data_IF_532165504452
#
_entry.id   IF_532165504452
#
_cell.length_a   1.000
_cell.length_b   1.000
_cell.length_c   1.000
_cell.angle_alpha   90.00
_cell.angle_beta   90.00
_cell.angle_gamma   90.00
#
_symmetry.space_group_name_H-M   'P 1'
#
loop_
_entity.id
_entity.type
_entity.pdbx_description
1 polymer ?
#
# COMPACT_ATOMS: atom_id res chain seq x y z
N UNK A 1 -22.82 -7.63 -17.70
CA UNK A 1 -21.83 -8.97 -16.88
C UNK A 1 -23.13 -9.61 -17.07
N UNK A 2 -22.51 -10.99 -17.62
CA UNK A 2 -23.36 -12.03 -17.93
C UNK A 2 -23.13 -12.92 -15.91
N UNK A 3 -22.43 -12.68 -15.46
CA UNK A 3 -21.96 -13.84 -14.26
C UNK A 3 -21.06 -12.83 -13.36
N UNK A 4 -21.20 -12.82 -12.17
CA UNK A 4 -20.11 -11.99 -11.11
C UNK A 4 -19.60 -12.99 -9.65
N UNK A 5 -18.44 -13.33 -10.17
CA UNK A 5 -17.87 -13.67 -8.81
C UNK A 5 -17.16 -13.25 -8.27
N UNK A 6 -17.32 -12.79 -6.87
CA UNK A 6 -16.34 -12.00 -5.89
C UNK A 6 -15.88 -13.20 -5.28
N UNK A 7 -14.56 -13.10 -5.11
CA UNK A 7 -13.71 -14.35 -3.68
C UNK A 7 -12.55 -12.92 -3.28
N UNK A 8 -13.02 -13.13 -1.58
CA UNK A 8 -12.15 -12.67 -0.67
C UNK A 8 -11.95 -13.40 0.72
N UNK A 9 -11.11 -13.32 0.75
CA UNK A 9 -10.56 -14.46 2.32
C UNK A 9 -11.10 -13.57 3.52
N UNK A 10 -11.42 -12.09 3.54
CA UNK A 10 -11.67 -11.31 5.06
C UNK A 10 -13.01 -10.44 4.16
N UNK A 11 -14.06 -11.41 3.80
CA UNK A 11 -15.11 -10.57 4.05
C UNK A 11 -15.76 -10.11 5.01
N UNK A 12 -15.96 -8.88 5.63
CA UNK A 12 -16.71 -8.48 6.85
C UNK A 12 -17.86 -8.47 6.32
N UNK A 13 -18.66 -8.64 7.23
CA UNK A 13 -20.02 -8.60 6.68
C UNK A 13 -20.88 -7.03 6.32
N UNK A 14 -20.52 -6.27 6.16
CA UNK A 14 -20.58 -4.97 5.80
C UNK A 14 -20.68 -5.18 4.22
N UNK A 15 -19.20 -5.70 3.83
CA UNK A 15 -18.44 -5.73 2.99
C UNK A 15 -19.10 -6.88 1.51
N UNK A 16 -19.59 -8.22 2.58
CA UNK A 16 -20.47 -8.85 1.50
C UNK A 16 -21.97 -8.54 1.25
N UNK A 17 -22.43 -7.39 2.32
CA UNK A 17 -23.81 -6.82 2.07
C UNK A 17 -23.24 -5.43 0.95
N UNK A 18 -22.83 -5.06 0.73
CA UNK A 18 -21.95 -3.85 0.02
C UNK A 18 -22.24 -4.24 -1.45
N UNK A 19 -21.27 -5.63 -1.25
CA UNK A 19 -21.12 -6.61 -3.08
C UNK A 19 -22.41 -6.78 -3.35
N UNK A 20 -23.13 -7.72 -2.26
CA UNK A 20 -24.61 -7.69 -2.82
C UNK A 20 -25.11 -7.13 -3.20
N UNK A 21 -25.39 -5.92 -2.79
CA UNK A 21 -26.20 -5.07 -3.39
C UNK A 21 -25.85 -4.26 -4.54
N UNK A 22 -24.40 -4.28 -4.90
CA UNK A 22 -23.79 -3.86 -6.08
C UNK A 22 -23.88 -4.43 -7.05
N UNK A 23 -24.03 -5.80 -6.70
CA UNK A 23 -23.78 -6.68 -7.97
C UNK A 23 -25.40 -7.86 -8.18
N UNK A 24 -26.18 -7.64 -7.07
CA UNK A 24 -27.41 -7.94 -6.93
C UNK A 24 -27.16 -9.55 -6.98
N UNK A 25 -26.08 -9.82 -5.93
CA UNK A 25 -25.75 -10.97 -5.63
C UNK A 25 -26.96 -11.59 -4.48
N UNK A 26 -27.62 -12.91 -4.46
CA UNK A 26 -28.67 -13.35 -4.09
C UNK A 26 -27.56 -13.92 -2.29
N UNK A 27 -28.95 -13.70 -1.36
CA UNK A 27 -28.28 -13.81 -0.20
C UNK A 27 -27.70 -15.66 -0.11
N UNK A 28 -28.42 -16.32 -0.74
CA UNK A 28 -27.87 -18.05 -1.15
C UNK A 28 -26.99 -18.42 -1.79
N UNK A 29 -26.56 -16.86 -2.58
CA UNK A 29 -25.15 -17.40 -3.47
C UNK A 29 -23.86 -16.75 -2.66
N UNK A 30 -24.49 -16.59 -1.10
CA UNK A 30 -23.45 -15.97 -0.33
C UNK A 30 -22.77 -17.05 0.63
N UNK A 31 -21.44 -17.41 0.08
CA UNK A 31 -20.80 -18.47 0.88
C UNK A 31 -19.53 -18.07 1.99
N UNK A 32 -20.27 -17.99 3.54
CA UNK A 32 -18.99 -17.53 4.00
C UNK A 32 -18.31 -18.87 5.06
N UNK A 33 -17.25 -19.00 4.89
CA UNK A 33 -16.58 -19.55 5.97
C UNK A 33 -15.81 -19.16 7.15
N UNK A 34 -15.79 -19.33 8.33
CA UNK A 34 -15.42 -18.92 9.46
C UNK A 34 -13.87 -18.91 9.85
N UNK A 35 -13.16 -17.49 9.45
CA UNK A 35 -11.78 -17.46 9.36
C UNK A 35 -10.91 -17.71 10.56
N UNK A 36 -11.84 -18.67 11.56
CA UNK A 36 -10.88 -19.04 12.80
C UNK A 36 -10.36 -20.60 12.51
N UNK A 37 -9.06 -20.39 13.05
CA UNK A 37 -8.45 -21.61 12.39
C UNK A 37 -7.60 -22.07 14.27
N UNK A 38 -8.44 -23.71 14.29
CA UNK A 38 -8.51 -23.74 15.59
C UNK A 38 -7.00 -24.62 16.11
N UNK A 39 -5.96 -25.00 14.86
CA UNK A 39 -4.95 -25.06 14.94
C UNK A 39 -3.80 -24.15 15.06
N UNK A 40 -3.97 -22.99 15.35
CA UNK A 40 -3.58 -21.49 15.56
C UNK A 40 -3.19 -21.08 16.53
N UNK A 41 -2.65 -21.21 17.52
CA UNK A 41 -2.46 -20.98 18.95
C UNK A 41 -1.91 -19.09 18.39
N UNK A 42 -2.85 -18.10 19.44
CA UNK A 42 -2.62 -16.93 19.11
C UNK A 42 -2.16 -15.95 20.57
N UNK A 43 -1.40 -14.80 20.54
CA UNK A 43 -0.50 -14.73 21.75
C UNK A 43 -0.62 -13.10 21.05
N UNK A 44 -0.64 -12.36 22.29
CA UNK A 44 -0.36 -10.92 22.30
C UNK A 44 0.45 -10.37 23.21
N UNK A 45 1.79 -9.89 23.03
CA UNK A 45 2.46 -9.81 24.11
C UNK A 45 2.99 -7.92 23.79
N UNK A 46 2.90 -7.35 25.06
CA UNK A 46 3.36 -5.86 25.43
C UNK A 46 4.60 -5.99 25.97
N UNK A 47 5.42 -5.33 24.88
CA UNK A 47 7.08 -5.30 24.96
C UNK A 47 7.51 -3.88 25.28
N UNK A 48 9.02 -3.78 25.38
CA UNK A 48 9.56 -2.57 25.10
C UNK A 48 10.04 -2.66 23.93
N UNK A 49 10.40 -1.47 23.02
CA UNK A 49 10.80 -1.73 21.54
C UNK A 49 12.19 -2.85 21.33
N UNK A 50 12.97 -2.54 22.15
CA UNK A 50 14.32 -2.50 22.66
C UNK A 50 14.30 -4.30 23.15
N UNK A 51 13.60 -4.91 24.05
CA UNK A 51 13.22 -6.39 23.71
C UNK A 51 12.66 -7.11 22.70
N UNK A 52 11.79 -6.69 21.70
CA UNK A 52 11.38 -7.34 20.92
C UNK A 52 12.55 -8.11 20.06
N UNK A 53 13.67 -7.82 19.26
CA UNK A 53 14.32 -8.55 18.73
C UNK A 53 14.77 -9.88 19.98
N UNK A 54 15.28 -9.94 21.15
CA UNK A 54 15.71 -11.01 22.13
C UNK A 54 14.38 -11.61 22.27
N UNK A 55 13.23 -10.71 22.48
CA UNK A 55 12.03 -12.14 22.54
C UNK A 55 11.98 -12.69 21.57
N UNK A 56 11.89 -12.24 20.09
CA UNK A 56 12.02 -12.80 18.83
C UNK A 56 12.88 -14.26 18.88
N UNK A 57 13.70 -14.16 18.99
CA UNK A 57 15.10 -14.70 18.92
C UNK A 57 15.05 -16.19 19.99
N UNK A 58 14.40 -15.68 21.02
CA UNK A 58 14.23 -16.63 22.55
C UNK A 58 12.89 -17.32 21.35
N UNK A 59 11.69 -16.85 21.04
CA UNK A 59 10.55 -17.75 20.31
C UNK A 59 11.13 -18.61 19.18
N UNK A 60 11.68 -17.95 18.27
CA UNK A 60 12.61 -18.53 17.23
C UNK A 60 13.43 -20.21 17.43
N UNK A 61 14.38 -19.81 18.76
CA UNK A 61 14.92 -21.49 18.99
C UNK A 61 14.31 -22.67 19.71
N UNK A 62 12.74 -22.32 20.27
CA UNK A 62 11.91 -22.93 20.40
C UNK A 62 11.75 -23.80 19.65
N UNK A 63 11.66 -25.41 20.35
CA UNK A 63 11.50 -26.47 19.17
C UNK A 63 9.45 -26.33 18.19
N UNK A 64 9.58 -26.42 17.25
CA UNK A 64 8.90 -26.27 16.11
C UNK A 64 7.94 -25.08 16.37
N UNK A 65 8.97 -24.03 16.09
CA UNK A 65 9.05 -23.12 15.62
C UNK A 65 9.04 -22.00 14.69
N UNK A 66 9.49 -23.09 13.93
CA UNK A 66 10.11 -22.94 12.51
C UNK A 66 9.54 -23.94 11.56
N UNK A 67 9.32 -23.57 10.07
CA UNK A 67 9.80 -22.08 9.17
C UNK A 67 8.57 -21.24 10.47
N UNK A 68 9.07 -20.35 10.05
CA UNK A 68 8.40 -18.96 10.55
C UNK A 68 8.45 -17.29 9.56
N UNK A 69 7.50 -17.16 9.75
CA UNK A 69 6.86 -15.60 8.75
C UNK A 69 6.82 -14.57 10.16
N UNK A 70 7.65 -13.55 9.58
CA UNK A 70 8.07 -12.33 10.43
C UNK A 70 7.53 -11.39 10.09
N UNK A 71 6.52 -10.50 10.04
CA UNK A 71 6.09 -9.45 9.67
C UNK A 71 6.60 -7.99 9.71
N UNK A 72 7.13 -7.43 9.36
CA UNK A 72 7.42 -5.82 9.71
C UNK A 72 7.25 -4.62 8.83
N UNK A 73 6.92 -3.51 9.10
CA UNK A 73 6.21 -1.83 9.05
C UNK A 73 6.88 -1.86 7.66
N UNK A 74 8.39 -1.95 7.65
CA UNK A 74 9.09 -1.05 6.51
C UNK A 74 10.14 -1.78 5.94
N UNK A 75 10.52 -1.48 4.71
CA UNK A 75 11.60 -2.91 4.26
C UNK A 75 12.86 -2.19 5.10
N UNK A 76 13.54 -1.43 5.53
CA UNK A 76 14.61 -1.27 6.09
C UNK A 76 14.80 -2.05 7.77
N UNK A 77 13.14 -1.72 8.13
CA UNK A 77 12.71 -2.99 9.31
C UNK A 77 13.28 -4.44 9.06
N UNK A 78 12.51 -4.77 8.01
CA UNK A 78 12.83 -5.89 7.12
C UNK A 78 14.51 -6.58 6.78
N UNK A 79 15.23 -5.91 6.33
CA UNK A 79 16.65 -5.65 6.25
C UNK A 79 17.26 -6.26 7.70
N UNK A 80 16.99 -4.87 8.04
CA UNK A 80 17.52 -4.92 9.66
C UNK A 80 17.30 -6.22 10.55
N UNK A 81 16.01 -6.13 10.76
CA UNK A 81 15.75 -7.51 11.66
C UNK A 81 16.20 -9.07 10.64
N UNK A 82 16.52 -8.69 9.58
CA UNK A 82 16.97 -10.38 8.49
C UNK A 82 18.79 -10.18 9.14
N UNK A 83 19.00 -9.15 9.29
CA UNK A 83 20.79 -9.11 9.35
C UNK A 83 20.76 -9.49 11.18
N UNK A 84 20.02 -8.94 11.67
CA UNK A 84 20.14 -9.56 13.57
C UNK A 84 20.09 -10.44 13.57
N UNK A 85 19.03 -11.28 13.11
CA UNK A 85 18.41 -12.77 13.48
C UNK A 85 19.37 -13.75 12.35
N UNK A 86 20.17 -13.09 11.55
CA UNK A 86 21.31 -13.96 11.10
C UNK A 86 22.65 -14.21 11.57
N UNK A 87 23.17 -12.90 12.41
CA UNK A 87 23.94 -12.62 13.75
C UNK A 87 23.65 -13.72 14.38
N UNK A 88 22.10 -14.11 15.12
CA UNK A 88 21.42 -14.91 16.15
C UNK A 88 21.62 -15.85 15.68
N UNK A 89 22.32 -16.35 14.27
CA UNK A 89 22.41 -18.24 13.88
C UNK A 89 21.09 -18.82 12.83
N UNK A 90 20.08 -17.90 12.63
CA UNK A 90 18.96 -17.96 12.03
C UNK A 90 19.33 -17.83 10.28
N UNK A 91 18.76 -19.25 9.23
CA UNK A 91 18.88 -18.94 8.07
C UNK A 91 17.51 -17.95 7.82
N UNK A 92 18.27 -16.92 7.88
CA UNK A 92 16.78 -15.98 7.37
C UNK A 92 17.39 -15.22 5.76
N UNK A 93 15.93 -14.54 5.47
CA UNK A 93 16.05 -14.25 4.16
C UNK A 93 14.74 -13.06 4.38
N UNK A 94 15.35 -11.81 4.10
CA UNK A 94 14.39 -10.56 4.08
C UNK A 94 13.30 -10.68 2.81
N UNK A 95 12.19 -9.94 2.57
CA UNK A 95 11.17 -9.86 1.48
C UNK A 95 10.28 -8.81 1.61
N UNK A 96 10.56 -8.03 0.48
CA UNK A 96 10.09 -6.48 0.34
C UNK A 96 9.56 -6.11 -0.98
N UNK A 97 8.61 -5.26 -1.09
CA UNK A 97 8.33 -4.64 -2.51
C UNK A 97 9.41 -4.18 -3.37
N UNK A 98 10.80 -3.37 -2.72
CA UNK A 98 11.59 -2.52 -3.15
C UNK A 98 12.81 -3.63 -4.02
N UNK A 99 12.81 -5.08 -3.62
CA UNK A 99 13.41 -6.05 -4.30
C UNK A 99 13.19 -5.92 -5.59
N UNK A 100 14.22 -6.45 -6.30
CA UNK A 100 14.22 -6.69 -7.82
C UNK A 100 12.70 -8.18 -8.15
N UNK A 101 12.03 -7.96 -9.08
CA UNK A 101 11.19 -9.47 -9.21
C UNK A 101 11.70 -10.06 -9.22
N UNK A 102 13.20 -10.80 -9.87
CA UNK A 102 13.83 -11.92 -10.10
C UNK A 102 14.17 -12.51 -7.94
N UNK A 103 15.01 -11.07 -7.79
CA UNK A 103 15.41 -11.76 -6.15
C UNK A 103 14.11 -11.92 -5.52
N UNK A 104 13.19 -11.27 -5.41
CA UNK A 104 11.91 -11.90 -4.70
C UNK A 104 11.18 -13.06 -5.00
N UNK A 105 11.20 -13.61 -6.44
CA UNK A 105 11.26 -15.19 -6.79
C UNK A 105 12.19 -15.98 -6.22
N UNK A 106 14.05 -15.91 -6.33
CA UNK A 106 14.34 -16.52 -5.68
C UNK A 106 14.41 -16.95 -4.28
N UNK A 107 13.98 -15.92 -3.39
CA UNK A 107 14.04 -15.76 -1.94
C UNK A 107 12.66 -16.38 -1.76
N UNK A 108 11.82 -16.36 -2.76
CA UNK A 108 10.65 -17.30 -2.12
C UNK A 108 10.18 -18.67 -2.25
N UNK A 109 11.04 -19.24 -3.83
CA UNK A 109 11.53 -20.47 -3.60
C UNK A 109 12.51 -21.12 -2.91
N UNK A 110 13.15 -20.08 -2.34
CA UNK A 110 14.11 -20.85 -0.99
C UNK A 110 13.77 -21.27 0.39
N UNK A 111 12.46 -20.04 0.47
CA UNK A 111 11.86 -20.11 2.00
C UNK A 111 10.75 -21.70 1.57
N UNK A 112 10.27 -21.40 0.12
CA UNK A 112 9.14 -22.87 -0.24
C UNK A 112 10.20 -23.68 -0.41
N UNK A 113 11.49 -24.61 -0.33
CA UNK A 113 11.92 -25.66 -0.40
C UNK A 113 12.73 -25.37 0.74
N UNK A 114 12.58 -24.86 1.74
CA UNK A 114 13.22 -24.90 3.20
C UNK A 114 14.59 -24.54 3.42
N UNK A 115 15.35 -23.79 2.39
CA UNK A 115 16.62 -23.17 2.57
C UNK A 115 16.46 -22.19 3.31
N UNK A 116 16.21 -21.69 3.50
CA UNK A 116 15.51 -20.42 4.86
C UNK A 116 14.54 -21.12 5.70
N UNK A 117 14.64 -20.87 7.27
CA UNK A 117 13.98 -21.36 8.55
C UNK A 117 12.84 -19.96 8.36
N UNK A 118 13.60 -18.67 8.25
CA UNK A 118 12.86 -17.64 8.53
C UNK A 118 12.83 -16.69 7.80
N UNK A 119 11.71 -15.89 7.19
CA UNK A 119 11.20 -15.01 5.83
C UNK A 119 10.83 -14.00 6.81
N UNK A 120 11.72 -12.67 6.73
CA UNK A 120 11.36 -11.46 7.22
C UNK A 120 10.45 -10.44 6.43
N UNK A 121 9.60 -10.17 6.56
CA UNK A 121 8.68 -9.51 5.27
C UNK A 121 7.76 -8.73 5.60
N UNK A 122 7.76 -7.85 4.49
CA UNK A 122 6.57 -6.60 4.45
C UNK A 122 5.14 -7.11 4.60
N UNK A 123 4.32 -6.19 4.11
CA UNK A 123 3.30 -6.92 3.37
C UNK A 123 2.97 -7.41 1.54
N UNK A 124 4.22 -6.88 1.60
CA UNK A 124 4.56 -7.68 -0.05
C UNK A 124 4.76 -8.98 0.18
N UNK A 125 4.78 -9.86 0.66
CA UNK A 125 4.70 -11.39 1.02
C UNK A 125 3.35 -11.57 1.43
N UNK A 126 2.82 -11.96 0.74
CA UNK A 126 1.29 -12.53 0.83
C UNK A 126 0.55 -13.04 -0.38
N UNK A 127 0.17 -12.48 -1.59
CA UNK A 127 -0.81 -13.23 -2.27
C UNK A 127 0.56 -14.15 -3.45
N UNK A 128 -0.49 -15.42 -3.31
CA UNK A 128 0.07 -16.76 -3.98
C UNK A 128 0.97 -17.15 -3.35
N UNK A 129 1.18 -17.56 -2.35
CA UNK A 129 2.26 -18.28 -1.53
C UNK A 129 1.59 -18.97 -0.84
N UNK A 130 2.14 -20.47 -1.15
CA UNK A 130 1.70 -21.68 -0.72
C UNK A 130 2.56 -22.30 0.33
N UNK A 131 3.01 -22.34 1.44
CA UNK A 131 3.47 -22.98 2.06
C UNK A 131 2.79 -23.68 3.43
N UNK A 132 2.83 -25.44 3.53
CA UNK A 132 1.87 -25.86 4.14
C UNK A 132 2.18 -25.93 5.58
N UNK A 133 3.59 -25.83 5.77
CA UNK A 133 4.14 -26.13 7.11
C UNK A 133 4.69 -24.88 7.69
N UNK A 134 4.62 -23.64 7.59
CA UNK A 134 4.71 -22.62 8.49
C UNK A 134 4.04 -22.50 10.18
N UNK A 135 5.28 -22.83 10.93
CA UNK A 135 5.08 -23.28 11.86
C UNK A 135 5.03 -22.10 13.04
N UNK A 136 5.06 -21.01 12.63
CA UNK A 136 4.99 -19.32 13.28
C UNK A 136 5.11 -18.59 12.21
N UNK A 137 3.67 -17.67 12.67
CA UNK A 137 3.27 -16.36 12.34
C UNK A 137 3.90 -14.58 13.02
N UNK A 138 4.90 -14.23 13.28
CA UNK A 138 4.94 -13.13 14.11
C UNK A 138 5.09 -11.69 13.87
N UNK A 139 4.13 -10.93 14.42
CA UNK A 139 3.88 -10.10 13.79
C UNK A 139 4.69 -8.83 14.74
N UNK A 140 6.17 -8.43 14.15
CA UNK A 140 6.79 -7.95 15.10
C UNK A 140 6.82 -6.34 15.42
N UNK A 141 6.29 -5.80 14.36
CA UNK A 141 5.30 -4.92 14.20
C UNK A 141 3.67 -5.33 14.17
N UNK A 142 2.84 -4.21 14.83
CA UNK A 142 1.02 -4.64 14.42
C UNK A 142 0.86 -4.55 12.99
N UNK A 143 -0.15 -5.44 12.80
CA UNK A 143 -0.70 -5.24 11.10
C UNK A 143 -1.87 -4.07 11.06
N UNK A 144 -1.85 -3.69 9.85
CA UNK A 144 -3.06 -2.33 9.52
C UNK A 144 -4.22 -2.57 10.21
N UNK A 145 -4.63 -3.86 9.84
CA UNK A 145 -6.06 -4.07 10.29
C UNK A 145 -6.37 -5.54 10.83
N UNK A 146 -7.41 -6.03 11.53
CA UNK A 146 -7.85 -7.17 11.85
C UNK A 146 -7.94 -8.50 10.70
N UNK A 147 -8.49 -7.74 9.48
CA UNK A 147 -8.62 -8.45 8.20
C UNK A 147 -7.10 -8.47 8.04
N UNK A 148 -5.81 -8.01 8.05
CA UNK A 148 -4.84 -8.00 8.03
C UNK A 148 -4.27 -8.98 8.49
N UNK A 149 -4.65 -8.83 9.90
CA UNK A 149 -4.25 -10.22 10.82
C UNK A 149 -4.80 -11.47 10.39
N UNK A 150 -5.84 -11.53 10.45
CA UNK A 150 -6.54 -12.96 10.11
C UNK A 150 -5.79 -13.45 8.84
N UNK A 151 -5.71 -12.51 7.69
CA UNK A 151 -4.96 -12.94 6.54
C UNK A 151 -3.49 -13.39 6.69
N UNK A 152 -2.41 -12.82 7.49
CA UNK A 152 -1.25 -12.65 7.76
C UNK A 152 -0.79 -14.12 7.91
N UNK A 153 -1.83 -14.40 9.68
CA UNK A 153 -1.48 -14.98 10.78
C UNK A 153 -1.94 -16.63 9.69
N UNK A 154 -3.53 -16.07 9.48
CA UNK A 154 -3.64 -17.75 8.47
C UNK A 154 -2.74 -18.35 7.59
N UNK A 155 -1.20 -17.62 7.44
CA UNK A 155 -0.43 -18.54 6.55
C UNK A 155 0.01 -19.73 7.34
N UNK A 156 -0.15 -20.07 9.18
CA UNK A 156 0.23 -20.89 9.73
C UNK A 156 -0.28 -21.82 9.62
N UNK A 157 0.29 -23.13 9.91
CA UNK A 157 -0.22 -24.49 9.72
C UNK A 157 -1.45 -24.54 8.86
N UNK A 158 -1.19 -24.33 7.44
CA UNK A 158 -1.95 -24.96 6.41
C UNK A 158 -2.24 -26.37 6.31
N UNK A 159 -1.15 -27.12 6.97
CA UNK A 159 -0.63 -28.14 7.01
C UNK A 159 -2.33 -28.77 7.70
N UNK A 160 -2.60 -27.91 9.00
CA UNK A 160 -3.60 -28.59 10.29
C UNK A 160 -2.95 -28.58 11.29
N UNK A 161 -1.66 -28.79 11.30
CA UNK A 161 -0.85 -29.12 12.16
C UNK A 161 -0.72 -27.82 13.16
N UNK A 162 -0.49 -27.90 14.64
CA UNK A 162 0.06 -26.75 15.52
C UNK A 162 0.62 -25.89 15.51
N UNK A 163 0.18 -24.60 15.67
CA UNK A 163 0.98 -23.68 15.16
C UNK A 163 0.71 -22.09 15.94
N UNK A 164 1.58 -21.21 15.69
CA UNK A 164 1.92 -20.03 16.50
C UNK A 164 1.06 -18.70 15.87
N UNK A 165 0.74 -18.11 16.15
CA UNK A 165 0.36 -16.75 16.06
C UNK A 165 1.06 -15.36 16.99
N UNK A 166 1.89 -14.93 16.85
CA UNK A 166 2.38 -13.45 17.86
C UNK A 166 1.85 -12.52 17.51
N UNK A 167 1.54 -11.10 18.10
CA UNK A 167 1.25 -10.23 17.59
C UNK A 167 2.30 -9.20 19.19
N UNK A 168 3.42 -8.48 18.92
CA UNK A 168 4.24 -8.28 19.43
C UNK A 168 3.79 -6.41 19.46
N UNK A 169 3.38 -6.01 20.48
CA UNK A 169 2.77 -4.32 20.91
C UNK A 169 4.12 -3.71 21.58
N UNK A 170 4.53 -2.59 20.98
CA UNK A 170 4.97 -2.03 22.01
C UNK A 170 4.33 -0.58 21.81
N UNK A 171 4.79 0.49 23.00
CA UNK A 171 4.03 2.08 23.37
C UNK A 171 4.47 2.65 21.95
N UNK A 172 5.36 2.45 21.10
CA UNK A 172 5.76 3.40 19.90
C UNK A 172 4.47 2.70 18.68
N UNK A 173 3.75 1.49 18.50
CA UNK A 173 3.25 1.38 18.04
C UNK A 173 1.69 1.78 18.26
N UNK A 174 1.22 2.13 19.33
CA UNK A 174 -0.20 2.63 19.67
C UNK A 174 0.34 3.73 19.37
N UNK A 175 1.27 4.67 19.41
CA UNK A 175 1.61 5.98 18.84
C UNK A 175 1.58 5.97 17.11
N UNK A 176 2.32 5.17 16.78
CA UNK A 176 1.92 4.96 15.14
C UNK A 176 0.65 4.70 14.54
N UNK A 177 -0.25 3.80 15.44
CA UNK A 177 -2.23 3.60 14.66
C UNK A 177 -2.47 5.19 15.03
N UNK A 178 -2.51 5.37 16.63
CA UNK A 178 -2.96 6.77 16.59
C UNK A 178 -3.13 7.72 15.17
N UNK A 179 -1.94 8.12 14.79
CA UNK A 179 -0.84 8.62 14.24
C UNK A 179 -1.49 8.47 12.51
N UNK A 180 -1.93 6.87 12.85
CA UNK A 180 -2.54 6.89 11.15
C UNK A 180 -4.02 6.69 11.02
N UNK A 181 -4.39 6.77 12.46
CA UNK A 181 -5.91 7.39 12.55
C UNK A 181 -6.41 8.38 11.91
N UNK A 182 -5.53 9.63 12.61
CA UNK A 182 -5.55 10.98 12.87
C UNK A 182 -5.48 11.31 11.48
N UNK A 183 -4.21 10.94 10.67
CA UNK A 183 -4.30 11.07 9.56
C UNK A 183 -4.82 10.55 8.37
N UNK A 184 -5.63 9.60 8.65
CA UNK A 184 -6.98 9.29 7.96
C UNK A 184 -7.94 10.06 8.21
N UNK A 185 -8.42 11.03 9.28
CA UNK A 185 -9.56 11.85 9.03
C UNK A 185 -8.92 13.26 8.87
N UNK A 186 -9.63 13.36 7.81
CA UNK A 186 -9.33 15.11 7.40
C UNK A 186 -10.07 15.91 8.14
N UNK A 187 -9.63 16.98 8.51
CA UNK A 187 -9.76 18.32 9.47
C UNK A 187 -11.23 18.74 8.85
N UNK A 188 -12.27 18.63 9.18
CA UNK A 188 -13.73 19.46 8.79
C UNK A 188 -13.31 20.89 8.34
N UNK A 189 -12.48 21.50 8.60
CA UNK A 189 -12.29 22.85 8.37
C UNK A 189 -11.62 23.02 6.72
N UNK A 190 -10.65 22.15 6.77
CA UNK A 190 -9.67 22.30 5.71
C UNK A 190 -10.85 21.24 4.26
N UNK A 191 -11.75 20.05 4.82
CA UNK A 191 -12.68 19.18 4.02
C UNK A 191 -13.33 20.54 3.27
N UNK A 192 -14.51 21.83 4.55
CA UNK A 192 -14.82 22.84 3.78
C UNK A 192 -14.21 23.11 3.84
N UNK A 193 -13.16 23.85 3.43
CA UNK A 193 -12.17 24.52 2.39
C UNK A 193 -12.32 24.24 0.98
N UNK A 194 -12.27 22.85 0.64
CA UNK A 194 -11.95 22.24 -0.72
C UNK A 194 -13.52 22.03 -1.28
N UNK A 195 -14.36 21.91 -0.35
CA UNK A 195 -16.08 21.84 -1.06
C UNK A 195 -16.16 23.09 -1.15
N UNK A 196 -16.19 24.21 -0.49
CA UNK A 196 -16.40 25.43 -0.80
C UNK A 196 -15.24 26.03 -2.53
N UNK A 197 -14.33 25.72 -2.44
CA UNK A 197 -13.81 25.96 -3.92
C UNK A 197 -14.60 25.15 -4.70
N UNK A 198 -14.74 23.79 -5.00
CA UNK A 198 -15.45 22.97 -5.50
C UNK A 198 -16.80 23.36 -6.06
N UNK A 199 -17.29 24.06 -4.67
CA UNK A 199 -18.80 24.63 -5.21
C UNK A 199 -19.07 25.75 -5.88
N UNK A 200 -17.95 26.59 -6.44
CA UNK A 200 -17.72 27.60 -7.72
C UNK A 200 -18.33 27.62 -8.83
N UNK A 201 -18.40 28.08 -8.98
CA UNK A 201 -19.09 27.66 -10.43
C UNK A 201 -17.66 27.40 -11.85
N UNK A 202 -17.70 26.86 -12.59
CA UNK A 202 -16.36 26.61 -13.49
C UNK A 202 -15.67 25.60 -12.93
N UNK A 203 -14.82 25.20 -14.21
CA UNK A 203 -13.66 24.19 -14.11
C UNK A 203 -13.14 24.99 -13.24
N UNK A 204 -11.92 23.23 -12.14
CA UNK A 204 -11.34 23.39 -11.40
C UNK A 204 -10.26 23.14 -11.68
N UNK A 205 -8.50 23.25 -11.56
CA UNK A 205 -7.53 22.16 -12.36
C UNK A 205 -7.18 21.87 -10.55
N UNK A 206 -7.11 20.81 -9.79
CA UNK A 206 -6.68 20.41 -8.94
C UNK A 206 -4.99 19.57 -8.86
N UNK A 207 -4.64 20.10 -7.84
CA UNK A 207 -3.83 19.25 -7.75
C UNK A 207 -3.45 18.58 -6.40
N UNK A 208 -3.68 17.46 -6.31
CA UNK A 208 -3.89 16.61 -4.67
C UNK A 208 -2.56 16.90 -4.22
N UNK A 209 -1.34 17.59 -4.14
CA UNK A 209 -0.38 17.74 -3.31
C UNK A 209 -0.75 19.39 -3.01
N UNK A 210 -1.16 20.02 -3.78
CA UNK A 210 -1.69 21.79 -3.86
C UNK A 210 -2.68 21.33 -2.66
N UNK A 211 -3.22 20.95 -2.90
CA UNK A 211 -5.19 20.84 -2.10
C UNK A 211 -4.81 20.32 -0.82
N UNK A 212 -4.21 19.76 -0.50
CA UNK A 212 -3.61 18.67 0.56
C UNK A 212 -2.78 20.10 1.05
N UNK A 213 -2.00 20.43 0.91
CA UNK A 213 -1.12 21.91 1.42
C UNK A 213 -1.66 22.84 2.09
N UNK A 214 -2.29 23.16 1.10
CA UNK A 214 -3.25 24.58 1.34
C UNK A 214 -4.94 24.04 2.00
N UNK A 215 -5.26 23.37 2.16
CA UNK A 215 -6.33 22.96 3.26
C UNK A 215 -5.91 22.14 4.13
N UNK A 216 -4.63 21.67 4.38
CA UNK A 216 -4.35 20.61 5.54
C UNK A 216 -4.58 19.26 5.87
N UNK A 217 -5.34 18.53 4.46
CA UNK A 217 -5.85 17.76 4.13
C UNK A 217 -4.89 16.16 3.61
N UNK A 218 -5.08 15.22 4.10
CA UNK A 218 -3.83 14.35 3.90
C UNK A 218 -4.58 14.04 2.34
N UNK A 219 -3.60 13.61 1.32
CA UNK A 219 -3.28 13.31 0.13
C UNK A 219 -4.64 11.95 -0.25
N UNK A 220 -4.98 11.07 0.71
CA UNK A 220 -5.55 9.98 0.81
C UNK A 220 -6.78 10.85 1.02
N UNK A 221 -7.06 11.49 1.83
CA UNK A 221 -8.42 12.00 1.97
C UNK A 221 -8.61 13.40 1.04
N UNK A 222 -7.89 13.79 0.29
CA UNK A 222 -8.29 14.49 -1.26
C UNK A 222 -8.76 13.89 -2.01
N UNK A 223 -8.03 12.74 -2.26
CA UNK A 223 -8.51 11.80 -3.53
C UNK A 223 -9.84 11.04 -2.79
N UNK A 224 -9.71 10.74 -1.88
CA UNK A 224 -11.37 9.98 -1.48
C UNK A 224 -12.52 10.85 -1.44
N UNK A 225 -12.18 12.18 -1.40
CA UNK A 225 -13.41 13.34 -0.77
C UNK A 225 -13.93 13.45 -2.26
N UNK A 226 -13.04 13.79 -3.50
CA UNK A 226 -12.90 13.99 -4.84
C UNK A 226 -13.65 12.48 -5.53
N UNK A 227 -13.06 11.01 -5.03
CA UNK A 227 -14.04 10.28 -5.88
C UNK A 227 -15.72 10.22 -5.18
N UNK A 228 -15.87 10.68 -3.94
CA UNK A 228 -17.06 10.53 -3.41
C UNK A 228 -18.02 11.37 -3.86
N UNK A 229 -17.20 12.56 -3.97
CA UNK A 229 -18.07 13.55 -4.87
C UNK A 229 -18.39 13.43 -6.68
N UNK A 230 -17.50 12.97 -6.92
CA UNK A 230 -17.65 12.15 -8.17
C UNK A 230 -18.59 11.39 -8.48
N UNK A 231 -18.60 10.24 -7.47
CA UNK A 231 -19.87 9.45 -7.17
C UNK A 231 -21.17 9.68 -7.19
N UNK A 232 -21.28 10.77 -6.57
CA UNK A 232 -22.42 11.54 -6.14
C UNK A 232 -23.15 12.11 -7.13
N UNK A 233 -22.67 12.31 -8.47
CA UNK A 233 -22.50 13.16 -9.66
C UNK A 233 -22.29 14.79 -9.17
N UNK A 234 -21.86 15.01 -7.78
CA UNK A 234 -21.77 16.95 -7.61
C UNK A 234 -20.67 16.91 -8.33
N UNK A 235 -19.53 16.50 -8.98
CA UNK A 235 -18.18 16.82 -9.44
C UNK A 235 -18.36 15.87 -10.78
N UNK A 236 -17.71 16.63 -11.55
CA UNK A 236 -17.49 15.99 -12.97
C UNK A 236 -15.77 16.02 -13.63
N UNK A 237 -15.48 14.68 -13.50
CA UNK A 237 -14.13 14.86 -14.42
C UNK A 237 -14.20 15.03 -15.23
N UNK A 238 -13.02 15.83 -16.17
CA UNK A 238 -13.03 16.61 -17.27
C UNK A 238 -12.16 15.61 -17.92
N UNK A 239 -11.32 15.43 -16.98
CA UNK A 239 -9.89 14.94 -17.32
C UNK A 239 -8.35 14.39 -16.59
N UNK A 240 -7.39 14.07 -16.81
CA UNK A 240 -5.78 14.37 -15.90
C UNK A 240 -5.27 14.49 -16.87
N UNK A 241 -3.92 15.71 -16.39
CA UNK A 241 -3.17 16.37 -17.33
C UNK A 241 -1.82 16.17 -15.86
N UNK A 242 -0.53 16.52 -16.66
CA UNK A 242 -0.16 17.32 -15.92
C UNK A 242 0.50 18.41 -15.40
N UNK A 243 0.40 19.28 -14.40
CA UNK A 243 0.69 20.48 -14.04
C UNK A 243 1.77 21.26 -14.45
N UNK A 244 3.10 20.60 -14.52
CA UNK A 244 4.48 20.78 -15.02
C UNK A 244 5.24 19.85 -15.55
N UNK A 245 5.67 20.85 -16.38
CA UNK A 245 6.44 20.52 -17.33
C UNK A 245 8.03 20.50 -17.21
N UNK A 246 8.96 19.68 -17.44
CA UNK A 246 9.92 19.51 -18.15
C UNK A 246 10.76 19.43 -19.54
N UNK A 247 11.36 20.30 -20.04
CA UNK A 247 11.48 19.86 -21.67
C UNK A 247 13.04 19.58 -21.31
N UNK A 248 13.75 18.06 -22.22
CA UNK A 248 14.94 18.49 -22.45
C UNK A 248 14.92 17.64 -23.96
N UNK A 249 15.45 18.68 -24.21
CA UNK A 249 15.81 18.31 -25.88
C UNK A 249 17.07 17.39 -26.53
N UNK A 250 16.31 16.16 -27.30
CA UNK A 250 17.37 15.38 -27.41
C UNK A 250 18.36 15.56 -28.48
N UNK A 251 17.74 16.39 -29.13
CA UNK A 251 18.82 17.11 -30.39
C UNK A 251 18.54 18.38 -30.31
N UNK A 252 19.87 19.25 -31.22
CA UNK A 252 20.21 20.11 -31.23
C UNK A 252 18.90 20.94 -31.49
N UNK A 253 18.65 22.21 -30.91
CA UNK A 253 17.56 23.19 -31.22
C UNK A 253 17.88 23.44 -32.90
N UNK A 254 18.47 23.67 -33.35
CA UNK A 254 18.82 23.96 -35.24
C UNK A 254 18.46 23.15 -35.87
N UNK A 255 18.75 21.53 -35.46
CA UNK A 255 17.99 20.51 -35.89
C UNK A 255 16.58 20.34 -35.89
N UNK A 256 15.93 20.71 -34.79
CA UNK A 256 14.58 20.65 -34.27
C UNK A 256 13.94 21.79 -35.42
N UNK A 257 14.57 22.68 -35.10
CA UNK A 257 14.02 23.98 -35.90
C UNK A 257 13.93 23.65 -37.47
N UNK A 258 14.70 23.26 -38.65
CA UNK A 258 14.71 22.69 -39.88
C UNK A 258 13.79 22.27 -40.36
N UNK A 259 12.74 23.06 -41.50
CA UNK A 259 11.99 22.64 -41.90
C UNK A 259 10.23 22.72 -40.88
N UNK A 260 10.21 23.43 -40.38
CA UNK A 260 9.29 24.14 -39.44
C UNK A 260 8.65 25.72 -39.64
N UNK A 261 7.22 25.57 -39.30
CA UNK A 261 6.25 26.90 -39.41
C UNK A 261 7.58 27.81 -38.41
N UNK A 262 6.88 28.97 -39.27
CA UNK A 262 7.58 30.35 -38.10
C UNK A 262 7.36 30.37 -36.32
N UNK A 263 5.51 29.57 -36.52
CA UNK A 263 4.65 29.58 -35.29
C UNK A 263 5.44 28.15 -34.19
N UNK A 264 5.43 27.44 -34.60
CA UNK A 264 6.10 25.82 -34.38
C UNK A 264 7.70 26.36 -34.10
N UNK A 265 8.33 26.98 -34.62
CA UNK A 265 9.70 27.65 -34.12
C UNK A 265 9.71 28.86 -33.12
N UNK A 266 8.59 29.21 -33.33
CA UNK A 266 8.87 30.68 -31.56
C UNK A 266 8.34 29.58 -30.50
N UNK A 267 7.13 28.59 -30.37
CA UNK A 267 7.09 27.36 -29.60
C UNK A 267 7.67 26.68 -29.08
N UNK A 268 8.79 26.39 -30.19
CA UNK A 268 9.87 25.27 -29.52
C UNK A 268 10.82 25.98 -29.00
N UNK A 269 11.48 27.21 -29.48
CA UNK A 269 12.44 28.33 -28.74
C UNK A 269 11.72 28.43 -27.32
N UNK A 270 10.34 28.82 -27.42
CA UNK A 270 10.26 29.56 -26.01
C UNK A 270 10.12 28.22 -24.87
N UNK A 271 9.60 26.79 -24.91
CA UNK A 271 10.21 25.67 -24.45
C UNK A 271 11.47 25.74 -23.86
N UNK A 272 12.45 25.80 -24.93
CA UNK A 272 13.75 25.65 -24.23
C UNK A 272 14.30 26.65 -23.69
N UNK A 273 13.88 28.00 -23.84
CA UNK A 273 14.71 28.86 -22.92
C UNK A 273 13.93 28.50 -21.55
N UNK A 274 12.80 28.26 -21.41
CA UNK A 274 11.84 28.22 -19.96
C UNK A 274 12.22 26.61 -19.53
N UNK A 275 12.82 25.82 -20.43
CA UNK A 275 12.71 23.96 -19.65
C UNK A 275 11.95 23.60 -19.07
N UNK A 276 11.45 24.62 -17.98
CA UNK A 276 9.82 23.88 -17.07
C UNK A 276 9.58 24.76 -16.64
N UNK A 277 8.00 24.19 -16.24
CA UNK A 277 6.73 25.49 -16.39
C UNK A 277 5.72 25.11 -15.83
N UNK A 278 4.62 25.73 -15.71
CA UNK A 278 3.05 25.24 -15.81
C UNK A 278 2.67 24.76 -16.81
N UNK A 279 1.55 24.17 -17.34
CA UNK A 279 1.19 23.64 -18.41
C UNK A 279 -0.48 24.49 -18.41
N UNK A 280 -0.60 25.49 -17.72
CA UNK A 280 -1.17 26.48 -17.97
C UNK A 280 -1.10 27.63 -18.83
N UNK A 281 0.49 28.20 -18.26
CA UNK A 281 1.13 28.75 -18.79
C UNK A 281 1.62 28.64 -20.10
N UNK A 282 1.35 27.77 -21.18
CA UNK A 282 1.43 27.33 -22.21
C UNK A 282 0.11 26.89 -23.19
N UNK A 283 -0.85 26.69 -22.16
CA UNK A 283 -1.95 26.57 -22.77
C UNK A 283 -2.54 28.55 -23.10
N UNK A 284 -2.48 29.08 -22.45
CA UNK A 284 -2.37 30.73 -22.78
C UNK A 284 -1.65 31.18 -23.31
N UNK A 285 -0.40 30.82 -23.64
CA UNK A 285 0.35 31.61 -24.24
C UNK A 285 0.57 31.06 -26.14
N UNK A 286 -0.10 29.82 -26.21
CA UNK A 286 -0.48 28.83 -27.53
C UNK A 286 -1.78 28.58 -27.91
N UNK A 287 -2.75 29.20 -26.72
CA UNK A 287 -4.27 28.99 -27.54
C UNK A 287 -4.62 27.19 -27.11
N UNK A 288 -4.24 26.80 -26.48
CA UNK A 288 -4.36 25.56 -26.70
C UNK A 288 -5.41 25.44 -25.25
N UNK A 289 -6.98 24.56 -25.54
CA UNK A 289 -7.51 24.25 -25.07
C UNK A 289 -7.56 22.78 -24.36
#
# INVERSE_FOLDING_TARGET
FRCVMALTATATERVCRDLAGLFGVRDECIFRAAPYRANIFRQVETLREQDKTARLVELLKEEGRRPAVVYTRTRKDAENLSYELGKAGFSVKSYHAGMPPETRGLVQDEFLAGAADVLVATIAFGMGIDKPDVRSVVHYHPPASLEAYVQESGRAGRDGLPSFSLVMLSPRDSVAAVNRLHAAEPDRHGMKGLVSLLSRRGEHIISLYEASSVYDLPDVAVDRMLFDLKRSGSVREQGTGHKYYKVRPLFRMEEILCGRSGEECARLQWMDMRRQGVVEDLAVEWGIS
#
